data_IF_778597649234
#
_entry.id   IF_778597649234
#
_cell.length_a   1.000
_cell.length_b   1.000
_cell.length_c   1.000
_cell.angle_alpha   90.00
_cell.angle_beta   90.00
_cell.angle_gamma   90.00
#
_symmetry.space_group_name_H-M   'P 1'
#
loop_
_entity.id
_entity.type
_entity.pdbx_description
1 polymer ?
#
# COMPACT_ATOMS: atom_id res chain seq x y z
N UNK A 1 -14.05 -18.84 -19.22
CA UNK A 1 -12.89 -19.33 -18.67
C UNK A 1 -13.05 -21.07 -18.63
N UNK A 2 -12.18 -21.67 -18.30
CA UNK A 2 -12.25 -23.08 -18.71
C UNK A 2 -11.47 -23.60 -17.18
N UNK A 3 -12.22 -23.88 -16.09
CA UNK A 3 -11.40 -24.90 -14.67
C UNK A 3 -10.93 -26.18 -15.32
N UNK A 4 -10.01 -26.42 -15.06
CA UNK A 4 -9.32 -27.73 -15.28
C UNK A 4 -9.70 -28.42 -13.66
N UNK A 5 -10.95 -29.30 -13.25
CA UNK A 5 -11.15 -29.89 -12.13
C UNK A 5 -10.54 -31.35 -11.89
N UNK A 6 -9.64 -31.68 -10.98
CA UNK A 6 -9.36 -32.94 -11.33
C UNK A 6 -9.66 -32.98 -9.74
N UNK A 7 -10.53 -34.25 -9.50
CA UNK A 7 -11.24 -34.88 -8.79
C UNK A 7 -10.26 -36.25 -7.94
N UNK A 8 -9.77 -36.02 -6.57
CA UNK A 8 -8.99 -37.31 -6.05
C UNK A 8 -10.12 -37.92 -4.95
N UNK A 9 -10.37 -39.18 -5.07
CA UNK A 9 -10.88 -40.10 -3.88
C UNK A 9 -9.80 -40.61 -3.16
N UNK A 10 -9.62 -39.81 -1.66
CA UNK A 10 -8.75 -40.17 -0.86
C UNK A 10 -9.29 -40.64 0.23
N UNK A 11 -9.51 -42.15 0.89
CA UNK A 11 -10.22 -42.40 2.23
C UNK A 11 -11.74 -41.90 2.64
N UNK A 12 -12.36 -41.84 1.55
CA UNK A 12 -14.01 -41.78 1.50
C UNK A 12 -14.00 -40.07 1.50
N UNK A 13 -13.09 -39.44 1.07
CA UNK A 13 -13.01 -37.55 0.94
C UNK A 13 -12.84 -37.30 -0.20
N UNK A 14 -13.54 -36.72 -0.69
CA UNK A 14 -13.36 -36.10 -2.19
C UNK A 14 -12.40 -35.08 -1.90
N UNK A 15 -11.44 -34.74 -2.90
CA UNK A 15 -10.66 -33.53 -2.77
C UNK A 15 -10.57 -33.25 -3.83
N UNK A 16 -11.07 -31.99 -4.13
CA UNK A 16 -11.50 -30.83 -5.39
C UNK A 16 -10.39 -30.10 -5.84
N UNK A 17 -9.58 -30.37 -6.15
CA UNK A 17 -8.27 -29.43 -6.31
C UNK A 17 -8.83 -28.91 -8.11
N UNK A 18 -8.86 -27.09 -8.07
CA UNK A 18 -8.85 -26.90 -8.95
C UNK A 18 -7.62 -25.97 -9.32
N UNK A 19 -7.41 -26.18 -10.80
CA UNK A 19 -6.77 -25.02 -11.19
C UNK A 19 -6.88 -23.92 -12.33
N UNK A 20 -7.14 -23.34 -11.09
CA UNK A 20 -7.12 -21.44 -12.19
C UNK A 20 -5.80 -20.94 -13.57
N UNK A 21 -6.21 -21.30 -14.43
CA UNK A 21 -5.64 -20.63 -15.57
C UNK A 21 -4.78 -19.54 -14.95
N UNK A 22 -3.89 -19.42 -14.33
CA UNK A 22 -3.03 -18.24 -14.40
C UNK A 22 -3.17 -17.35 -15.44
N UNK A 23 -4.07 -16.20 -14.92
CA UNK A 23 -4.31 -14.94 -15.36
C UNK A 23 -3.84 -14.41 -16.04
N UNK A 24 -3.24 -13.82 -17.56
CA UNK A 24 -2.35 -12.68 -18.14
C UNK A 24 -2.87 -11.50 -17.63
N UNK A 25 -1.66 -11.07 -16.88
CA UNK A 25 -1.56 -9.47 -16.21
C UNK A 25 -0.71 -8.98 -17.09
N UNK A 26 0.15 -10.01 -18.25
CA UNK A 26 1.24 -8.92 -19.12
C UNK A 26 0.76 -7.59 -19.56
N UNK A 27 -0.29 -7.08 -19.84
CA UNK A 27 -0.80 -5.66 -20.11
C UNK A 27 -1.09 -4.80 -19.06
N UNK A 28 -0.77 -5.24 -17.71
CA UNK A 28 -0.52 -4.19 -16.78
C UNK A 28 0.74 -3.79 -15.89
N UNK A 29 0.69 -2.23 -16.55
CA UNK A 29 1.88 -1.56 -16.15
C UNK A 29 1.27 -1.23 -14.24
N UNK A 30 2.10 -1.80 -12.90
CA UNK A 30 2.47 -1.10 -11.90
C UNK A 30 3.83 -0.32 -11.97
N UNK A 31 3.82 1.08 -11.43
CA UNK A 31 4.95 2.37 -11.37
C UNK A 31 4.98 3.07 -10.28
N UNK A 32 6.26 3.08 -9.77
CA UNK A 32 6.25 4.20 -8.60
C UNK A 32 6.06 5.28 -9.04
N UNK A 33 5.61 6.31 -8.34
CA UNK A 33 5.61 7.76 -8.35
C UNK A 33 6.92 8.27 -8.44
N UNK A 34 7.52 9.03 -9.87
CA UNK A 34 8.51 9.46 -9.92
C UNK A 34 9.72 8.97 -9.57
N UNK A 35 9.99 7.67 -9.32
CA UNK A 35 10.80 6.85 -8.78
C UNK A 35 11.43 7.05 -7.58
N UNK A 36 10.46 7.49 -6.92
CA UNK A 36 10.66 8.34 -4.87
C UNK A 36 9.76 6.71 -4.89
N UNK A 37 9.46 5.97 -4.76
CA UNK A 37 8.73 4.97 -4.09
C UNK A 37 9.58 3.95 -3.83
N UNK A 38 9.18 3.28 -2.99
CA UNK A 38 10.51 2.23 -2.42
C UNK A 38 9.34 1.13 -2.97
N UNK A 39 9.08 0.68 -4.53
CA UNK A 39 8.51 -0.10 -5.16
C UNK A 39 8.96 -1.77 -4.18
N UNK A 40 10.79 -1.97 -4.09
CA UNK A 40 11.00 -3.40 -3.61
C UNK A 40 10.08 -3.76 -2.28
N UNK A 41 9.36 -2.70 -0.98
CA UNK A 41 9.27 -2.99 0.10
C UNK A 41 7.59 -3.73 -0.26
N UNK A 42 6.91 -3.71 -1.85
CA UNK A 42 5.66 -4.10 -2.05
C UNK A 42 5.70 -5.92 -2.44
N UNK A 43 5.17 -6.82 -2.06
CA UNK A 43 5.46 -8.26 -2.45
C UNK A 43 4.91 -8.21 -3.53
N UNK A 44 5.51 -9.69 -4.33
CA UNK A 44 5.16 -9.68 -5.15
C UNK A 44 3.29 -10.25 -5.27
N UNK A 45 2.97 -10.75 -4.10
CA UNK A 45 1.53 -11.20 -4.17
C UNK A 45 0.57 -9.77 -3.95
N UNK A 46 1.23 -8.79 -3.45
CA UNK A 46 0.36 -7.34 -3.13
C UNK A 46 0.35 -6.81 -5.03
N UNK A 47 1.63 -7.06 -5.74
CA UNK A 47 1.78 -6.80 -7.06
C UNK A 47 0.49 -7.25 -7.95
N UNK A 48 0.55 -8.47 -7.33
CA UNK A 48 -0.39 -9.59 -8.30
C UNK A 48 -2.09 -9.00 -8.13
N UNK A 49 -2.15 -8.91 -7.03
CA UNK A 49 -3.76 -8.05 -6.59
C UNK A 49 -3.85 -7.06 -7.45
N UNK A 50 -3.30 -5.85 -7.44
CA UNK A 50 -3.08 -4.47 -7.57
C UNK A 50 -3.32 -5.19 -9.27
N UNK A 51 -2.78 -5.79 -9.72
CA UNK A 51 -2.54 -6.17 -11.09
C UNK A 51 -3.88 -6.60 -11.29
N UNK A 52 -4.53 -7.34 -11.17
CA UNK A 52 -5.83 -7.85 -11.10
C UNK A 52 -6.73 -7.22 -11.27
N UNK A 53 -6.93 -5.89 -10.27
CA UNK A 53 -7.95 -5.15 -9.42
C UNK A 53 -7.96 -4.61 -10.93
N UNK A 54 -6.83 -3.56 -11.52
CA UNK A 54 -6.02 -2.81 -12.50
C UNK A 54 -7.14 -3.18 -13.81
N UNK A 55 -6.74 -4.74 -13.92
CA UNK A 55 -7.20 -5.06 -15.13
C UNK A 55 -8.86 -5.41 -14.96
N UNK A 56 -9.58 -5.82 -13.90
CA UNK A 56 -11.02 -5.97 -13.85
C UNK A 56 -12.03 -4.14 -13.94
N UNK A 57 -11.15 -2.96 -13.61
CA UNK A 57 -11.12 -1.74 -14.00
C UNK A 57 -10.65 -0.97 -15.05
N UNK A 58 -10.29 -1.62 -15.96
CA UNK A 58 -9.94 -1.03 -17.07
C UNK A 58 -8.82 -0.17 -17.23
N UNK A 59 -7.72 0.08 -16.27
CA UNK A 59 -6.73 0.49 -15.78
C UNK A 59 -5.69 -0.23 -16.20
N UNK A 60 -4.50 0.09 -17.36
CA UNK A 60 -3.67 -0.64 -17.63
C UNK A 60 -2.31 0.00 -16.81
N UNK A 61 -2.61 1.10 -15.86
CA UNK A 61 -1.41 1.63 -15.70
C UNK A 61 -1.35 2.22 -14.09
N UNK A 62 -0.84 1.82 -13.29
CA UNK A 62 -1.09 2.18 -11.70
C UNK A 62 0.21 2.54 -10.93
N UNK A 63 -0.24 3.95 -10.43
CA UNK A 63 0.51 4.84 -9.93
C UNK A 63 0.92 4.63 -8.45
N UNK A 64 1.86 4.09 -7.74
CA UNK A 64 2.08 4.06 -6.36
C UNK A 64 2.62 5.18 -6.47
N UNK A 65 1.47 5.99 -5.02
CA UNK A 65 2.56 6.72 -4.60
C UNK A 65 2.90 6.92 -3.10
N UNK A 66 2.77 5.67 -2.08
CA UNK A 66 3.67 5.69 -1.25
C UNK A 66 3.39 3.86 -0.71
N UNK A 67 4.50 3.76 -0.08
CA UNK A 67 4.73 2.27 0.57
C UNK A 67 4.75 2.32 1.89
N UNK A 68 5.14 1.07 2.81
CA UNK A 68 5.59 0.87 4.26
C UNK A 68 6.79 2.19 4.08
N UNK A 69 6.55 2.78 5.31
CA UNK A 69 7.24 3.46 5.58
C UNK A 69 8.06 2.95 7.30
N UNK A 70 9.57 3.03 7.62
CA UNK A 70 9.99 2.91 8.67
C UNK A 70 9.18 3.99 9.61
N UNK A 71 9.75 3.76 10.85
CA UNK A 71 8.90 4.82 12.19
C UNK A 71 10.19 6.12 11.89
N UNK A 72 10.68 6.08 11.23
CA UNK A 72 11.60 7.69 11.01
C UNK A 72 11.15 7.97 9.92
N UNK A 73 11.08 7.50 8.81
CA UNK A 73 10.48 8.14 7.66
C UNK A 73 8.83 8.63 7.61
N UNK A 74 8.64 7.56 8.44
CA UNK A 74 7.23 8.50 9.03
C UNK A 74 6.99 9.47 9.54
N UNK A 75 8.12 9.75 10.68
CA UNK A 75 8.05 11.17 11.44
C UNK A 75 8.40 11.70 10.63
N UNK A 76 9.88 11.75 9.55
CA UNK A 76 10.12 12.71 8.73
C UNK A 76 8.55 13.62 7.61
N UNK A 77 8.05 12.40 7.30
CA UNK A 77 6.67 13.09 6.21
C UNK A 77 6.07 13.70 7.46
N UNK A 78 5.61 13.39 8.42
CA UNK A 78 4.57 13.85 9.24
C UNK A 78 5.37 15.43 9.53
N UNK A 79 6.57 15.38 9.80
CA UNK A 79 7.41 17.01 10.08
C UNK A 79 7.23 18.04 8.85
N UNK A 80 7.72 17.00 7.41
CA UNK A 80 7.13 18.03 6.05
C UNK A 80 6.03 18.40 5.99
N UNK A 81 4.94 17.50 6.42
CA UNK A 81 3.43 18.24 6.36
C UNK A 81 3.31 18.96 7.18
N UNK A 82 3.51 19.27 8.65
CA UNK A 82 3.32 19.64 9.48
C UNK A 82 4.01 21.87 9.38
N UNK A 83 5.50 22.03 8.74
CA UNK A 83 5.80 22.48 7.73
C UNK A 83 4.66 23.23 6.66
N UNK A 84 4.84 22.09 5.67
CA UNK A 84 4.35 22.45 4.48
C UNK A 84 3.03 22.53 4.61
N UNK A 85 1.76 22.41 5.37
CA UNK A 85 0.28 22.12 5.06
C UNK A 85 0.18 22.34 6.00
N UNK A 86 0.87 22.68 7.65
CA UNK A 86 0.42 23.27 9.25
C UNK A 86 0.09 22.04 10.12
N UNK A 87 -0.05 22.22 10.94
CA UNK A 87 -0.55 21.69 12.23
C UNK A 87 -1.60 20.92 12.30
N UNK A 88 -2.98 21.72 11.91
CA UNK A 88 -4.47 21.43 12.09
C UNK A 88 -4.59 20.68 10.71
N UNK A 89 -4.25 20.63 10.05
CA UNK A 89 -4.29 20.09 8.53
C UNK A 89 -3.64 18.05 8.89
N UNK A 90 -2.78 18.10 9.76
CA UNK A 90 -1.52 17.00 10.24
C UNK A 90 -2.70 16.08 11.14
N UNK A 91 -3.39 17.26 12.42
CA UNK A 91 -4.23 16.44 12.98
C UNK A 91 -5.46 15.94 12.77
N UNK A 92 -6.09 16.33 11.04
CA UNK A 92 -7.21 15.61 10.38
C UNK A 92 -6.60 14.76 9.69
N UNK A 93 -5.64 14.63 9.03
CA UNK A 93 -5.20 13.13 8.38
C UNK A 93 -4.50 12.02 9.67
N UNK A 94 -3.68 12.53 10.71
CA UNK A 94 -4.05 11.10 11.58
C UNK A 94 -4.17 11.10 12.90
N UNK A 95 -4.43 10.08 13.41
CA UNK A 95 -5.11 9.57 14.27
C UNK A 95 -4.11 9.42 15.76
N UNK A 96 -4.79 9.30 16.86
CA UNK A 96 -3.91 9.83 18.05
C UNK A 96 -2.81 9.05 17.85
N UNK A 97 -2.30 8.17 17.41
CA UNK A 97 -1.05 7.78 17.31
C UNK A 97 0.20 8.80 16.70
N UNK A 98 -0.21 9.19 15.82
CA UNK A 98 0.52 10.41 14.55
C UNK A 98 0.12 11.61 15.68
N UNK A 99 -0.94 11.77 16.02
CA UNK A 99 -1.23 13.01 16.97
C UNK A 99 -0.30 13.10 17.80
N UNK A 100 0.10 12.33 18.78
CA UNK A 100 1.19 12.28 19.83
C UNK A 100 2.50 12.67 19.12
N UNK A 101 2.80 12.54 18.15
CA UNK A 101 3.89 13.03 16.98
C UNK A 101 3.72 14.29 17.09
N UNK A 102 3.02 14.81 16.48
CA UNK A 102 2.41 16.25 15.98
C UNK A 102 2.59 17.27 17.24
N UNK A 103 1.87 16.22 18.29
CA UNK A 103 2.17 17.24 19.34
C UNK A 103 3.82 17.58 20.15
N UNK A 104 4.61 16.88 19.65
CA UNK A 104 5.86 17.09 20.03
C UNK A 104 6.31 17.94 19.14
N UNK A 105 6.09 17.65 17.74
CA UNK A 105 6.57 19.05 16.92
C UNK A 105 5.87 20.60 17.67
N UNK A 106 4.72 20.42 17.53
CA UNK A 106 3.82 22.20 18.46
C UNK A 106 4.21 22.49 19.62
N UNK A 107 4.74 21.79 20.61
CA UNK A 107 5.39 22.01 21.94
C UNK A 107 6.90 22.16 21.65
N UNK A 108 7.21 22.20 20.62
CA UNK A 108 9.08 22.13 20.41
C UNK A 108 8.92 23.98 19.74
N UNK A 109 7.64 24.10 19.20
CA UNK A 109 7.73 25.24 18.40
C UNK A 109 6.73 26.50 18.92
N UNK A 110 6.03 25.75 20.01
CA UNK A 110 5.78 27.07 21.08
C UNK A 110 6.81 27.61 22.08
N UNK A 111 7.80 26.90 22.40
CA UNK A 111 9.08 27.01 23.02
C UNK A 111 10.08 28.03 22.34
N UNK A 112 9.91 28.36 21.29
CA UNK A 112 10.68 29.26 20.74
C UNK A 112 10.56 30.92 20.90
N UNK A 113 8.92 31.23 21.11
CA UNK A 113 8.93 32.47 21.03
C UNK A 113 8.94 32.84 22.23
N UNK A 114 10.29 32.77 22.82
CA UNK A 114 11.31 33.69 23.74
C UNK A 114 11.83 34.72 23.66
#
# INVERSE_FOLDING_TARGET
MLEHRQVYNVDGVKLEVGYEKEEDLSDIEVVGKNGDVKMYRISNYSLNIIKKMAKNSNNPIVTITSTTRTPMEQAEEMYKGCVSEGIQEQYKLYAAAGDKVIKVYEDLHKTKTR
#
